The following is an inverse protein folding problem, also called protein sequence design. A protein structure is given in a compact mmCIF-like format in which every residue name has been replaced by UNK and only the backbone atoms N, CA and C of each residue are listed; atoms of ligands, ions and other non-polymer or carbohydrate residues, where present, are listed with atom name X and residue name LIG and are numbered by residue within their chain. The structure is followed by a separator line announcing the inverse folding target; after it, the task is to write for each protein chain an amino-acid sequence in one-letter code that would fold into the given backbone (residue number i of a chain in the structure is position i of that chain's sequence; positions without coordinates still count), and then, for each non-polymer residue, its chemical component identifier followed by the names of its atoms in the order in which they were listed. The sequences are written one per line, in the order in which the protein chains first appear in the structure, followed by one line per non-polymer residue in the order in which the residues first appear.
data_IF_516222839793
#
_entry.id   IF_516222839793
#
_cell.length_a   1.000
_cell.length_b   1.000
_cell.length_c   1.000
_cell.angle_alpha   90.00
_cell.angle_beta   90.00
_cell.angle_gamma   90.00
#
_symmetry.space_group_name_H-M   'P 1'
#
loop_
_entity.id
_entity.type
_entity.pdbx_description
1 polymer ?
#
# COMPACT_ATOMS: atom_id res chain seq x y z
N UNK A 1 -4.49 -11.21 -8.14
CA UNK A 1 -3.63 -9.76 -7.79
C UNK A 1 -4.16 -8.50 -7.20
N UNK A 2 -3.44 -7.42 -6.99
CA UNK A 2 -4.13 -6.21 -6.65
C UNK A 2 -5.45 -5.43 -7.73
N UNK A 3 -5.86 -4.82 -7.35
CA UNK A 3 -6.57 -4.29 -8.26
C UNK A 3 -7.21 -3.08 -7.29
N UNK A 4 -7.03 -1.79 -8.11
CA UNK A 4 -6.34 -1.84 -10.28
C UNK A 4 -4.66 -1.84 -9.68
N UNK A 5 -4.32 -2.98 -10.65
CA UNK A 5 -2.68 -3.10 -10.90
C UNK A 5 -1.65 -1.79 -11.02
N UNK A 6 -2.60 -0.57 -11.51
CA UNK A 6 -1.77 0.25 -11.57
C UNK A 6 -2.40 1.97 -10.95
N UNK A 7 -1.63 2.68 -10.01
CA UNK A 7 -2.53 3.79 -9.55
C UNK A 7 -1.61 4.82 -9.84
N UNK A 8 -2.19 6.04 -10.50
CA UNK A 8 -1.17 7.01 -10.82
C UNK A 8 -1.88 8.31 -10.24
N UNK A 9 -0.66 8.62 -9.00
CA UNK A 9 -0.57 9.74 -8.39
C UNK A 9 0.05 11.58 -9.02
N UNK A 10 -0.39 12.20 -8.61
CA UNK A 10 0.43 13.74 -8.29
C UNK A 10 1.28 13.94 -7.50
N UNK A 11 2.31 14.30 -7.80
CA UNK A 11 3.22 14.64 -6.58
C UNK A 11 3.18 15.67 -6.10
N UNK A 12 3.09 16.01 -4.88
CA UNK A 12 2.94 17.03 -3.61
C UNK A 12 1.41 16.91 -3.39
N UNK A 13 0.45 16.45 -3.90
CA UNK A 13 -0.83 16.01 -3.63
C UNK A 13 -1.27 15.28 -2.56
N UNK A 14 -2.24 15.71 -1.76
CA UNK A 14 -2.52 14.61 -0.14
C UNK A 14 -3.64 13.38 -0.85
N UNK A 15 -2.95 12.27 -0.50
CA UNK A 15 -4.03 11.14 -0.81
C UNK A 15 -4.60 10.45 0.29
N UNK A 16 -5.67 9.55 0.23
CA UNK A 16 -5.68 8.76 1.13
C UNK A 16 -6.00 7.08 0.34
N UNK A 17 -5.07 6.38 0.53
CA UNK A 17 -5.28 5.17 -0.39
C UNK A 17 -6.01 3.66 0.99
N UNK A 18 -7.39 3.14 -0.27
CA UNK A 18 -7.60 2.21 0.86
C UNK A 18 -7.57 0.96 0.72
N UNK A 19 -6.54 0.44 1.66
CA UNK A 19 -5.93 -1.09 1.09
C UNK A 19 -7.17 -2.13 1.99
N UNK A 20 -8.03 -3.25 0.79
CA UNK A 20 -8.77 -4.33 1.37
C UNK A 20 -8.42 -5.23 0.76
N UNK A 21 -8.40 -6.63 1.45
CA UNK A 21 -7.56 -7.77 1.59
C UNK A 21 -9.27 -8.55 1.07
N UNK A 22 -10.11 -8.97 0.46
CA UNK A 22 -11.44 -9.45 -0.66
C UNK A 22 -10.98 -11.06 -0.16
N UNK A 23 -9.69 -11.67 -0.42
CA UNK A 23 -9.22 -12.94 -0.43
C UNK A 23 -9.86 -13.34 0.76
N UNK A 24 -9.52 -14.81 1.10
CA UNK A 24 -9.51 -15.71 2.12
C UNK A 24 -8.30 -15.76 3.36
N UNK A 25 -7.14 -15.80 2.53
CA UNK A 25 -5.87 -15.89 3.34
C UNK A 25 -5.37 -14.46 3.53
N UNK A 26 -4.28 -14.11 4.53
CA UNK A 26 -3.73 -13.02 4.72
C UNK A 26 -2.59 -12.74 3.54
N UNK A 27 -2.49 -11.37 3.02
CA UNK A 27 -2.17 -10.59 2.10
C UNK A 27 -0.85 -9.40 2.46
N UNK A 28 -0.49 -9.44 1.99
CA UNK A 28 1.08 -8.37 2.08
C UNK A 28 0.72 -7.28 1.06
N UNK A 29 0.88 -5.96 1.45
CA UNK A 29 0.76 -4.70 0.16
C UNK A 29 2.44 -4.97 0.50
N UNK A 30 3.55 -4.43 -0.23
CA UNK A 30 4.97 -4.09 0.38
C UNK A 30 4.93 -3.37 -0.73
N UNK A 31 5.58 -2.18 -0.40
CA UNK A 31 5.70 -1.34 -1.30
C UNK A 31 7.64 -0.31 -0.86
N UNK A 32 8.35 -1.01 -0.30
CA UNK A 32 9.31 -0.15 0.60
C UNK A 32 9.89 1.20 -0.54
N UNK A 33 10.04 1.20 -1.34
CA UNK A 33 10.30 1.97 -2.49
C UNK A 33 9.34 3.29 -2.13
N UNK A 34 8.49 2.90 -2.43
CA UNK A 34 7.46 4.03 -2.57
C UNK A 34 7.28 4.79 -1.33
N UNK A 35 6.65 3.65 -0.62
CA UNK A 35 6.72 4.34 0.99
C UNK A 35 7.41 4.88 1.71
N UNK A 36 8.89 5.17 1.28
CA UNK A 36 9.66 5.91 1.66
C UNK A 36 9.65 7.10 0.92
N UNK A 37 9.49 6.56 -0.13
CA UNK A 37 9.64 8.14 -1.21
C UNK A 37 8.37 8.69 -0.72
N UNK A 38 7.17 8.52 0.38
CA UNK A 38 5.97 9.44 0.56
C UNK A 38 5.87 9.87 1.63
N UNK A 39 5.18 11.35 1.91
CA UNK A 39 5.20 11.32 3.38
C UNK A 39 3.98 11.34 4.17
N UNK A 40 3.92 9.86 5.15
CA UNK A 40 3.44 9.37 5.64
C UNK A 40 2.64 10.45 6.36
N UNK A 41 1.49 10.57 6.52
CA UNK A 41 0.82 11.54 7.72
C UNK A 41 0.45 10.63 8.52
N UNK A 42 -0.63 9.20 8.36
CA UNK A 42 -0.94 8.21 9.17
C UNK A 42 -1.57 6.64 8.61
N UNK A 43 -1.38 5.79 8.98
CA UNK A 43 -2.08 5.03 8.85
C UNK A 43 -2.96 4.59 9.64
N UNK A 44 -4.63 4.60 9.11
CA UNK A 44 -5.75 4.26 9.99
C UNK A 44 -6.39 2.80 10.09
N UNK A 45 -6.51 1.97 11.19
CA UNK A 45 -7.29 1.08 10.87
C UNK A 45 -8.87 0.97 11.55
N UNK A 46 -9.96 0.78 10.72
CA UNK A 46 -11.11 1.29 10.70
C UNK A 46 -11.10 0.92 12.09
N UNK A 47 -11.57 2.63 13.53
CA UNK A 47 -12.27 1.93 14.21
C UNK A 47 -11.61 1.08 15.42
N UNK A 48 -10.12 1.10 15.58
CA UNK A 48 -9.44 0.36 15.97
C UNK A 48 -8.02 1.33 16.93
N UNK A 49 -7.36 1.70 15.76
CA UNK A 49 -6.65 2.51 16.42
C UNK A 49 -5.40 3.53 14.62
N UNK A 50 -5.40 4.52 15.27
CA UNK A 50 -4.15 5.14 13.98
C UNK A 50 -2.95 5.10 14.65
N UNK A 51 -1.84 4.57 13.65
CA UNK A 51 -0.64 3.97 13.21
C UNK A 51 0.71 5.33 13.17
N UNK A 52 1.49 5.97 13.94
CA UNK A 52 2.01 6.73 12.96
C UNK A 52 3.56 6.29 13.23
N UNK A 53 4.42 6.46 12.32
CA UNK A 53 5.73 5.91 12.42
C UNK A 53 6.65 7.23 11.04
N UNK A 54 8.05 7.04 11.10
CA UNK A 54 8.78 8.28 10.24
C UNK A 54 8.68 7.54 9.02
N UNK A 55 8.63 6.32 8.53
CA UNK A 55 7.98 5.36 7.59
C UNK A 55 8.07 4.14 7.51
N UNK A 56 7.36 3.70 6.33
CA UNK A 56 6.17 2.06 6.35
C UNK A 56 7.08 1.75 5.49
N UNK A 57 7.10 0.21 5.29
CA UNK A 57 7.97 -0.58 4.27
C UNK A 57 6.64 -1.58 4.14
N UNK A 58 5.66 -1.94 4.71
CA UNK A 58 5.10 -3.33 4.41
C UNK A 58 3.48 -2.96 4.97
N UNK A 59 2.53 -3.68 4.63
CA UNK A 59 1.12 -3.83 5.69
C UNK A 59 0.52 -4.92 5.61
N UNK A 60 0.41 -5.81 6.19
CA UNK A 60 -0.36 -7.02 6.49
C UNK A 60 -2.08 -6.72 6.55
N UNK A 61 -2.56 -7.59 5.40
CA UNK A 61 -4.11 -7.20 6.10
C UNK A 61 -4.74 -8.82 5.43
N UNK A 62 -4.84 -9.12 7.02
CA UNK A 62 -5.83 -10.38 7.00
C UNK A 62 -6.94 -10.36 6.43
N UNK A 63 -7.50 -11.46 5.66
CA UNK A 63 -8.41 -12.40 5.43
C UNK A 63 -9.69 -11.85 5.35
N UNK A 64 -10.72 -11.93 4.58
CA UNK A 64 -12.11 -11.51 4.73
C UNK A 64 -12.43 -10.34 5.26
N UNK A 65 -11.48 -9.39 4.45
CA UNK A 65 -11.82 -7.83 4.23
C UNK A 65 -11.32 -7.46 5.35
N UNK A 66 -10.08 -7.86 5.94
CA UNK A 66 -8.72 -6.68 6.32
C UNK A 66 -8.90 -5.43 5.75
N UNK A 67 -8.74 -4.38 6.00
CA UNK A 67 -8.47 -3.24 5.50
C UNK A 67 -7.85 -2.32 6.19
N UNK A 68 -7.27 -0.94 5.66
CA UNK A 68 -6.64 -0.20 6.34
C UNK A 68 -6.38 0.94 5.36
N UNK A 69 -6.31 2.21 5.55
CA UNK A 69 -6.10 3.61 5.17
C UNK A 69 -4.81 4.13 5.52
N UNK A 70 -4.09 4.61 4.25
CA UNK A 70 -3.12 5.41 4.34
C UNK A 70 -3.50 6.99 3.88
N UNK A 71 -2.76 8.12 4.92
CA UNK A 71 -3.10 9.08 4.37
C UNK A 71 -1.14 9.64 3.99
N UNK A 72 -1.43 10.00 3.25
CA UNK A 72 0.66 10.24 2.68
C UNK A 72 0.11 11.31 1.55
N UNK A 73 1.39 11.84 1.24
CA UNK A 73 1.77 12.99 -0.23
C UNK A 73 2.80 12.19 -0.67
N UNK A 74 2.86 11.97 -2.00
CA UNK A 74 3.81 11.66 -2.65
C UNK A 74 4.33 12.26 -3.18
N UNK A 75 6.12 12.31 -2.48
CA UNK A 75 7.01 13.62 -2.92
C UNK A 75 8.04 13.70 -4.45
N UNK A 76 8.47 12.32 -4.69
CA UNK A 76 9.29 11.87 -5.65
C UNK A 76 8.43 11.18 -6.77
N UNK A 77 8.62 11.62 -7.86
CA UNK A 77 8.23 11.42 -9.29
C UNK A 77 8.89 9.75 -10.03
N UNK A 78 8.13 9.05 -10.26
CA UNK A 78 8.75 7.77 -10.87
C UNK A 78 7.78 6.78 -11.08
N UNK A 79 8.22 5.34 -11.05
CA UNK A 79 7.32 4.21 -11.28
C UNK A 79 7.75 3.57 -9.39
N UNK A 80 6.92 2.77 -9.02
CA UNK A 80 7.34 2.12 -8.05
C UNK A 80 6.80 0.95 -7.90
N UNK A 81 6.98 -0.18 -6.97
CA UNK A 81 6.30 -1.71 -7.35
C UNK A 81 5.78 -1.89 -6.20
N UNK A 82 4.61 -2.35 -6.17
CA UNK A 82 4.11 -2.58 -4.76
C UNK A 82 4.13 -4.80 -5.21
N UNK A 83 4.15 -5.25 -4.08
CA UNK A 83 3.58 -6.87 -4.56
C UNK A 83 3.64 -7.45 -2.78
N UNK A 84 3.29 -8.49 -3.28
CA UNK A 84 3.43 -9.45 -1.87
C UNK A 84 4.29 -10.09 -1.52
N UNK A 85 4.89 -10.13 -0.43
CA UNK A 85 6.45 -10.99 -0.46
C UNK A 85 6.14 -12.21 0.31
N UNK A 86 5.11 -13.10 0.59
CA UNK A 86 4.97 -14.00 0.51
C UNK A 86 5.17 -14.81 -0.57
N UNK A 87 5.66 -16.16 -0.14
CA UNK A 87 6.58 -16.55 -1.73
C UNK A 87 5.44 -17.48 -2.32
N UNK A 88 4.80 -18.01 -2.10
CA UNK A 88 3.80 -18.76 -2.76
C UNK A 88 2.81 -17.37 -3.62
N UNK A 89 2.37 -16.34 -2.81
CA UNK A 89 1.97 -15.45 -3.26
C UNK A 89 2.78 -14.49 -4.90
N UNK A 90 4.07 -15.02 -4.62
CA UNK A 90 4.79 -13.97 -5.78
C UNK A 90 4.89 -14.31 -6.40
N UNK A 91 5.23 -16.26 -6.88
CA UNK A 91 4.93 -16.90 -8.01
C UNK A 91 3.81 -17.05 -8.27
N UNK A 92 2.49 -16.23 -7.60
CA UNK A 92 1.13 -16.32 -8.51
C UNK A 92 1.38 -14.80 -8.88
N UNK A 93 2.50 -13.97 -9.12
CA UNK A 93 2.25 -12.77 -9.75
C UNK A 93 1.80 -11.70 -9.37
N UNK A 94 1.41 -11.91 -7.89
CA UNK A 94 0.74 -10.71 -7.31
C UNK A 94 1.83 -9.53 -7.08
N UNK A 95 1.43 -8.88 -8.10
CA UNK A 95 2.02 -7.26 -8.13
C UNK A 95 1.10 -5.91 -8.70
N UNK A 96 1.79 -4.71 -8.30
CA UNK A 96 0.93 -3.80 -8.49
C UNK A 96 2.04 -2.59 -9.01
N UNK A 97 1.70 -1.48 -9.71
CA UNK A 97 2.70 -0.22 -10.11
C UNK A 97 1.83 1.03 -9.24
N UNK A 98 2.81 1.60 -8.28
CA UNK A 98 1.98 2.98 -8.46
C UNK A 98 3.00 3.65 -8.85
N UNK A 99 2.57 5.06 -9.89
CA UNK A 99 3.27 5.69 -10.96
C UNK A 99 3.08 7.18 -10.04
N UNK A 100 3.66 8.15 -9.98
CA UNK A 100 3.85 9.08 -9.24
C UNK A 100 4.26 10.38 -10.30
N UNK A 101 3.64 10.74 -11.02
CA UNK A 101 3.46 11.92 -11.91
C UNK A 101 4.27 13.99 -11.23
#
# INVERSE_FOLDING_TARGET
GYRPREVRLKSGQPYRITLVNYGSVNHYFTAPEFLASVATRKVEVRNQAEVKAPVFASFELQGRGGSLDVYFVPMTKGQYRAHCHMKDHLSLGIEGVLIVE
#
